data_IF_246166941944
#
_entry.id   IF_246166941944
#
_cell.length_a   1.000
_cell.length_b   1.000
_cell.length_c   1.000
_cell.angle_alpha   90.00
_cell.angle_beta   90.00
_cell.angle_gamma   90.00
#
_symmetry.space_group_name_H-M   'P 1'
#
loop_
_entity.id
_entity.type
_entity.pdbx_description
1 polymer ?
#
# COMPACT_ATOMS: atom_id res chain seq x y z
N UNK A 1 17.96 44.01 16.04
CA UNK A 1 18.35 42.13 15.46
C UNK A 1 16.74 41.55 15.42
N UNK A 2 16.14 41.53 14.46
CA UNK A 2 16.46 40.16 13.53
C UNK A 2 15.97 38.79 13.98
N UNK A 3 15.33 37.65 13.43
CA UNK A 3 14.84 37.32 12.13
C UNK A 3 13.72 36.64 12.29
N UNK A 4 13.00 35.89 11.36
CA UNK A 4 12.43 35.12 10.94
C UNK A 4 11.84 33.70 11.49
N UNK A 5 10.62 33.38 11.20
CA UNK A 5 10.27 32.53 10.71
C UNK A 5 9.92 30.91 11.54
N UNK A 6 8.94 29.69 11.21
CA UNK A 6 8.05 30.25 10.76
C UNK A 6 6.67 29.02 11.13
N UNK A 7 5.48 29.42 10.76
CA UNK A 7 4.05 29.16 11.39
C UNK A 7 4.15 27.28 10.44
N UNK A 8 3.67 26.51 11.27
CA UNK A 8 3.57 25.05 11.15
C UNK A 8 2.13 25.33 10.80
N UNK A 9 2.03 25.58 9.85
CA UNK A 9 0.08 25.68 9.08
C UNK A 9 0.24 23.65 9.06
N UNK A 10 -0.80 23.35 10.07
CA UNK A 10 -1.10 22.09 9.98
C UNK A 10 -2.35 21.99 9.10
N UNK A 11 -2.00 21.59 7.34
CA UNK A 11 -3.16 21.09 6.56
C UNK A 11 -4.30 20.18 7.18
N UNK A 12 -5.24 19.85 7.34
CA UNK A 12 -5.82 18.68 7.54
C UNK A 12 -6.42 18.11 5.55
N UNK A 13 -5.61 17.06 5.51
CA UNK A 13 -6.10 16.32 3.94
C UNK A 13 -7.27 15.43 4.72
N UNK A 14 -8.56 16.48 4.18
CA UNK A 14 -9.84 15.75 4.71
C UNK A 14 -10.10 14.78 2.97
N UNK A 15 -9.62 13.77 3.50
CA UNK A 15 -9.99 12.32 2.39
C UNK A 15 -11.18 12.04 2.49
N UNK A 16 -12.26 12.59 1.55
CA UNK A 16 -13.64 12.34 1.43
C UNK A 16 -13.99 11.09 0.41
N UNK A 17 -13.91 9.97 0.31
CA UNK A 17 -13.95 8.90 -0.98
C UNK A 17 -15.39 8.92 -0.93
N UNK A 18 -16.05 9.47 -1.60
CA UNK A 18 -17.76 9.38 -2.72
C UNK A 18 -17.12 7.74 -3.62
N UNK A 19 -18.47 6.69 -2.87
CA UNK A 19 -18.53 5.61 -3.44
C UNK A 19 -19.68 5.84 -4.71
N UNK A 20 -19.32 5.87 -6.24
CA UNK A 20 -20.09 5.65 -6.62
C UNK A 20 -19.89 4.57 -7.94
N UNK A 21 -20.73 3.48 -7.47
CA UNK A 21 -20.93 2.82 -8.16
C UNK A 21 -21.53 2.66 -9.51
N UNK A 22 -20.69 2.28 -10.45
CA UNK A 22 -21.11 1.42 -11.83
C UNK A 22 -20.19 1.12 -13.01
N UNK A 23 -20.51 -0.13 -13.48
CA UNK A 23 -19.60 -0.78 -14.65
C UNK A 23 -19.14 -2.40 -14.32
N UNK A 24 -19.78 -3.47 -15.17
CA UNK A 24 -19.31 -4.71 -14.56
C UNK A 24 -18.01 -5.01 -15.09
N UNK A 25 -16.83 -5.18 -14.34
CA UNK A 25 -15.24 -5.31 -14.50
C UNK A 25 -15.02 -6.69 -14.98
N UNK A 26 -13.97 -6.77 -16.17
CA UNK A 26 -13.79 -7.65 -16.58
C UNK A 26 -12.65 -8.59 -16.08
N UNK A 27 -13.14 -10.01 -15.87
CA UNK A 27 -12.47 -10.72 -15.02
C UNK A 27 -11.29 -11.03 -15.19
N UNK A 28 -10.38 -10.47 -14.00
CA UNK A 28 -8.49 -10.91 -13.95
C UNK A 28 -8.18 -12.15 -14.46
N UNK A 29 -7.40 -12.73 -15.15
CA UNK A 29 -7.16 -14.73 -14.76
C UNK A 29 -5.92 -14.56 -13.80
N UNK A 30 -6.62 -15.80 -13.06
CA UNK A 30 -5.99 -16.27 -11.93
C UNK A 30 -4.57 -16.15 -12.12
N UNK A 31 -4.01 -16.03 -10.19
CA UNK A 31 -2.70 -15.25 -9.78
C UNK A 31 -1.61 -16.53 -10.26
N UNK A 32 -1.12 -15.98 -11.49
CA UNK A 32 0.62 -17.23 -11.46
C UNK A 32 1.03 -17.30 -10.69
N UNK A 33 1.94 -18.24 -10.21
CA UNK A 33 2.71 -18.28 -8.99
C UNK A 33 4.07 -17.66 -9.06
N UNK A 34 4.52 -18.04 -7.78
CA UNK A 34 5.94 -17.22 -7.53
C UNK A 34 7.07 -17.10 -8.44
N UNK A 35 6.87 -16.18 -10.05
CA UNK A 35 7.83 -15.97 -10.63
C UNK A 35 7.97 -14.60 -10.78
N UNK A 36 9.19 -14.39 -11.45
CA UNK A 36 9.69 -12.70 -11.61
C UNK A 36 9.48 -12.48 -12.44
N UNK A 37 8.16 -11.59 -12.71
CA UNK A 37 7.83 -10.83 -14.19
C UNK A 37 8.54 -9.74 -13.96
N UNK A 38 9.48 -9.57 -15.42
CA UNK A 38 10.03 -8.18 -15.73
C UNK A 38 8.61 -7.17 -16.20
N UNK A 39 8.51 -6.23 -15.82
CA UNK A 39 6.92 -5.72 -16.48
C UNK A 39 7.54 -4.39 -17.07
N UNK A 40 7.69 -4.26 -18.16
CA UNK A 40 8.53 -3.42 -19.09
C UNK A 40 6.76 -2.53 -19.58
N UNK A 41 6.35 -1.31 -19.26
CA UNK A 41 5.50 -0.63 -19.66
C UNK A 41 6.10 0.60 -20.28
N UNK A 42 6.09 1.37 -21.84
CA UNK A 42 6.29 2.27 -22.12
C UNK A 42 4.52 2.48 -22.69
N UNK A 43 4.34 3.28 -21.84
CA UNK A 43 3.09 3.92 -22.21
C UNK A 43 3.54 5.52 -22.37
N UNK A 44 2.83 5.76 -24.27
CA UNK A 44 2.92 6.79 -24.69
C UNK A 44 2.13 7.67 -23.92
N UNK A 45 2.56 9.01 -22.83
CA UNK A 45 1.70 9.96 -22.87
C UNK A 45 1.34 10.67 -23.83
N UNK A 46 0.66 10.65 -24.47
CA UNK A 46 -0.44 11.64 -25.45
C UNK A 46 -0.09 12.74 -24.89
N UNK A 47 0.01 14.26 -25.65
CA UNK A 47 0.39 15.19 -24.66
C UNK A 47 -1.50 16.22 -24.69
N UNK A 48 -1.92 16.31 -24.00
CA UNK A 48 -2.76 17.47 -23.43
C UNK A 48 -4.02 17.17 -23.84
N UNK A 49 -4.62 16.81 -22.82
CA UNK A 49 -6.19 17.18 -22.66
C UNK A 49 -6.60 18.19 -21.82
N UNK A 50 -6.14 19.74 -22.09
CA UNK A 50 -6.63 20.72 -21.10
C UNK A 50 -8.38 20.79 -21.36
N UNK A 51 -9.00 21.00 -20.29
CA UNK A 51 -9.83 21.26 -20.20
C UNK A 51 -10.23 22.67 -20.04
N UNK A 52 -11.06 23.58 -21.01
CA UNK A 52 -10.77 24.93 -20.71
C UNK A 52 -11.87 25.56 -19.86
N UNK A 53 -13.11 24.74 -19.15
CA UNK A 53 -13.41 25.09 -17.83
C UNK A 53 -13.01 25.21 -16.67
N UNK A 54 -11.48 24.98 -16.28
CA UNK A 54 -10.26 25.29 -15.56
C UNK A 54 -10.52 26.60 -15.33
N UNK A 55 -10.40 27.47 -16.58
CA UNK A 55 -9.94 28.37 -16.79
C UNK A 55 -10.90 29.53 -16.14
N UNK A 56 -11.96 29.52 -16.41
CA UNK A 56 -12.89 30.22 -16.21
C UNK A 56 -13.72 30.35 -14.61
N UNK A 57 -13.88 29.16 -14.20
CA UNK A 57 -14.50 29.04 -12.43
C UNK A 57 -14.12 27.70 -12.33
N UNK A 58 -13.31 27.71 -11.62
CA UNK A 58 -13.06 26.90 -10.49
C UNK A 58 -13.88 27.40 -9.64
N UNK A 59 -14.71 26.07 -8.94
CA UNK A 59 -15.63 25.92 -8.08
C UNK A 59 -15.05 26.32 -6.21
N UNK A 60 -14.83 27.65 -5.92
CA UNK A 60 -14.04 27.40 -4.65
C UNK A 60 -14.48 26.51 -3.39
N UNK A 61 -14.21 26.18 -3.00
CA UNK A 61 -13.67 24.92 -2.18
C UNK A 61 -13.50 23.04 -2.69
N UNK A 62 -13.39 23.44 -3.71
CA UNK A 62 -12.68 21.71 -4.51
C UNK A 62 -11.50 21.50 -4.35
N UNK A 63 -10.40 20.56 -4.39
CA UNK A 63 -9.11 20.60 -4.29
C UNK A 63 -8.63 20.44 -5.79
N UNK A 64 -7.70 21.37 -5.96
CA UNK A 64 -6.62 21.88 -7.25
C UNK A 64 -6.54 20.52 -8.44
N UNK A 65 -6.26 19.24 -7.01
CA UNK A 65 -6.11 17.82 -7.79
C UNK A 65 -6.96 16.95 -7.38
N UNK A 66 -7.60 15.82 -8.03
CA UNK A 66 -8.06 14.91 -7.43
C UNK A 66 -7.91 13.64 -8.56
N UNK A 67 -7.31 12.23 -7.43
CA UNK A 67 -6.91 11.29 -7.85
C UNK A 67 -7.93 10.33 -7.47
N UNK A 68 -8.10 9.30 -8.17
CA UNK A 68 -9.61 8.20 -7.98
C UNK A 68 -8.54 6.76 -8.44
N UNK A 69 -8.75 6.77 -7.10
CA UNK A 69 -8.31 4.39 -7.34
C UNK A 69 -9.73 4.05 -7.19
N UNK A 70 -10.17 3.32 -8.71
CA UNK A 70 -11.09 2.27 -8.46
C UNK A 70 -10.83 0.94 -8.25
N UNK A 71 -11.70 -0.06 -8.86
CA UNK A 71 -11.40 -1.58 -7.88
C UNK A 71 -10.29 -2.44 -8.61
N UNK A 72 -10.45 -1.84 -9.90
CA UNK A 72 -9.32 -1.95 -10.99
C UNK A 72 -8.00 -1.78 -10.02
N UNK A 73 -7.83 0.05 -9.77
CA UNK A 73 -6.20 -0.34 -9.81
C UNK A 73 -6.12 -1.21 -7.87
N UNK A 74 -7.07 -1.35 -6.94
CA UNK A 74 -6.90 -2.34 -5.89
C UNK A 74 -6.64 -3.74 -6.26
N UNK A 75 -6.94 -4.07 -6.79
CA UNK A 75 -6.80 -5.44 -7.76
C UNK A 75 -5.41 -5.37 -8.59
N UNK A 76 -5.05 -4.27 -9.02
CA UNK A 76 -3.54 -4.18 -9.57
C UNK A 76 -2.63 -4.23 -8.23
N UNK A 77 -2.39 -3.45 -7.38
CA UNK A 77 -2.45 -3.07 -6.34
C UNK A 77 -1.95 -4.37 -5.35
N UNK A 78 -2.43 -5.70 -5.53
CA UNK A 78 -2.77 -7.16 -4.89
C UNK A 78 -1.42 -7.69 -5.38
N UNK A 79 -1.24 -7.53 -6.88
CA UNK A 79 -0.48 -8.16 -7.52
C UNK A 79 0.87 -7.46 -7.16
N UNK A 80 1.50 -6.14 -7.04
CA UNK A 80 2.51 -5.54 -6.47
C UNK A 80 2.90 -5.63 -4.79
N UNK A 81 1.47 -5.75 -4.13
CA UNK A 81 1.84 -6.54 -2.84
C UNK A 81 2.52 -7.35 -2.84
N UNK A 82 1.96 -8.68 -3.11
CA UNK A 82 2.43 -9.85 -3.55
C UNK A 82 3.51 -10.23 -3.45
N UNK A 83 4.10 -9.29 -4.99
CA UNK A 83 5.75 -9.21 -5.36
C UNK A 83 6.57 -8.40 -4.04
N UNK A 84 5.91 -7.79 -3.36
CA UNK A 84 6.93 -6.87 -2.19
C UNK A 84 7.07 -7.92 -1.44
N UNK A 85 6.50 -8.40 -0.50
CA UNK A 85 5.95 -9.66 0.32
C UNK A 85 7.15 -11.20 -0.01
N UNK A 86 7.32 -11.31 -1.35
CA UNK A 86 8.07 -12.45 -1.48
C UNK A 86 9.67 -11.61 -2.18
N UNK A 87 10.01 -10.58 -1.89
CA UNK A 87 11.78 -9.84 -2.16
C UNK A 87 11.27 -9.41 -0.39
N UNK A 88 10.78 -8.39 0.28
CA UNK A 88 11.06 -8.20 1.68
C UNK A 88 11.43 -8.93 2.43
N UNK A 89 10.55 -10.15 2.62
CA UNK A 89 10.11 -11.15 3.63
C UNK A 89 11.36 -11.62 4.62
N UNK A 90 12.21 -11.96 3.59
CA UNK A 90 13.37 -12.97 3.78
C UNK A 90 14.92 -12.06 4.03
N UNK A 91 14.01 -10.77 3.92
CA UNK A 91 15.05 -9.91 4.69
C UNK A 91 14.54 -9.04 5.67
N UNK A 92 13.31 -9.55 6.27
CA UNK A 92 13.23 -9.34 7.34
C UNK A 92 13.90 -9.33 8.62
N UNK A 93 14.26 -8.51 9.41
CA UNK A 93 14.79 -8.03 10.75
C UNK A 93 13.96 -8.64 11.83
N UNK A 94 14.14 -9.61 12.28
CA UNK A 94 13.48 -10.10 13.91
C UNK A 94 14.21 -9.52 15.02
N UNK A 95 13.81 -9.11 15.74
CA UNK A 95 14.53 -8.61 16.90
C UNK A 95 14.81 -9.51 17.71
N UNK A 96 15.92 -9.46 18.59
CA UNK A 96 15.95 -10.45 19.20
C UNK A 96 15.38 -10.13 20.74
N UNK A 97 15.01 -11.97 21.13
CA UNK A 97 14.06 -11.56 22.72
C UNK A 97 14.92 -12.18 23.82
N UNK A 98 14.58 -11.69 25.18
CA UNK A 98 15.20 -11.96 26.10
C UNK A 98 14.00 -12.39 26.95
N UNK A 99 13.92 -13.14 27.77
CA UNK A 99 13.26 -13.71 29.09
C UNK A 99 13.92 -13.87 30.34
N UNK A 100 13.76 -13.81 31.23
CA UNK A 100 14.31 -14.28 32.63
C UNK A 100 13.20 -15.14 33.00
N UNK A 101 13.64 -16.35 34.03
CA UNK A 101 13.06 -17.58 33.96
C UNK A 101 13.19 -17.27 35.83
N UNK A 102 12.07 -16.44 36.72
CA UNK A 102 12.66 -16.75 37.85
C UNK A 102 12.72 -18.32 38.50
N UNK A 103 11.94 -19.49 38.07
CA UNK A 103 12.00 -20.46 38.59
C UNK A 103 13.44 -21.08 38.75
N UNK A 104 14.06 -20.81 37.76
CA UNK A 104 15.58 -21.32 37.70
C UNK A 104 16.58 -19.97 37.71
N UNK A 105 16.12 -19.34 38.32
CA UNK A 105 17.03 -18.31 38.57
C UNK A 105 18.09 -17.83 37.42
N UNK A 106 17.47 -17.27 36.07
CA UNK A 106 18.64 -17.57 34.84
C UNK A 106 17.85 -16.47 33.94
N UNK A 107 18.69 -16.30 32.71
CA UNK A 107 17.97 -15.55 31.41
C UNK A 107 17.93 -16.57 30.14
N UNK A 108 16.87 -17.12 29.62
CA UNK A 108 17.03 -17.05 28.25
C UNK A 108 17.56 -16.40 27.24
N UNK A 109 17.95 -16.08 25.69
CA UNK A 109 18.98 -15.13 25.39
C UNK A 109 18.07 -15.86 23.73
N UNK A 110 17.34 -15.58 22.61
CA UNK A 110 17.14 -15.99 21.39
C UNK A 110 17.68 -14.59 20.53
N UNK A 111 18.67 -14.92 19.88
CA UNK A 111 19.70 -13.80 19.18
C UNK A 111 19.22 -14.26 17.75
N UNK A 112 19.90 -13.65 16.98
CA UNK A 112 19.79 -14.01 14.94
C UNK A 112 18.67 -14.18 14.71
N UNK A 113 17.20 -14.29 14.89
CA UNK A 113 16.20 -14.71 14.22
C UNK A 113 16.52 -14.37 13.41
N UNK A 114 16.16 -15.49 12.29
CA UNK A 114 16.19 -15.42 11.04
C UNK A 114 15.54 -16.28 10.07
N UNK A 115 14.71 -15.82 9.19
CA UNK A 115 13.73 -16.32 8.38
C UNK A 115 14.08 -17.44 7.10
N UNK A 116 14.12 -18.56 7.30
CA UNK A 116 14.99 -19.89 6.49
C UNK A 116 13.96 -20.15 5.52
N UNK A 117 12.58 -20.55 5.93
CA UNK A 117 11.52 -20.74 4.73
C UNK A 117 10.80 -19.60 4.57
N UNK A 118 10.12 -19.55 3.66
CA UNK A 118 9.02 -18.86 3.25
C UNK A 118 8.20 -18.99 2.08
N UNK A 119 6.30 -19.54 2.79
CA UNK A 119 5.97 -20.16 1.79
C UNK A 119 5.30 -18.67 1.17
N UNK A 120 4.98 -18.37 -0.04
CA UNK A 120 4.76 -17.38 -0.90
C UNK A 120 2.82 -17.21 -0.60
N UNK A 121 2.35 -16.29 0.06
CA UNK A 121 0.80 -15.99 0.15
C UNK A 121 -0.06 -16.60 -0.88
N UNK A 122 -0.99 -17.57 -1.40
CA UNK A 122 -1.78 -17.83 -2.22
C UNK A 122 -2.66 -16.68 -2.31
N UNK A 123 -3.29 -16.02 -1.96
CA UNK A 123 -4.58 -14.79 -2.11
C UNK A 123 -3.87 -13.48 -0.63
N UNK A 124 -3.78 -12.20 -1.75
CA UNK A 124 -3.29 -10.93 -1.30
C UNK A 124 -4.85 -10.51 -1.95
N UNK A 125 -5.58 -9.47 -1.00
CA UNK A 125 -6.46 -9.26 -1.44
C UNK A 125 -6.05 -7.37 -0.52
N UNK A 126 -6.07 -5.99 -1.09
CA UNK A 126 -6.37 -4.74 -0.92
C UNK A 126 -8.16 -4.45 -1.63
N UNK A 127 -8.51 -3.77 -0.68
CA UNK A 127 -10.06 -3.28 -0.99
C UNK A 127 -10.09 -2.10 0.25
N UNK A 128 -10.81 -1.25 -0.61
CA UNK A 128 -11.48 0.18 0.53
C UNK A 128 -12.33 -0.80 1.60
N UNK A 129 -12.35 -0.07 2.23
CA UNK A 129 -14.14 -0.17 3.46
C UNK A 129 -14.16 0.74 3.87
N UNK A 130 -15.49 0.83 4.38
CA UNK A 130 -16.11 2.03 5.15
C UNK A 130 -14.96 3.14 5.99
N UNK A 131 -15.68 3.93 6.36
CA UNK A 131 -14.85 5.55 7.47
C UNK A 131 -13.64 5.41 6.71
N UNK A 132 -12.86 5.35 5.52
CA UNK A 132 -11.45 6.15 4.81
C UNK A 132 -10.55 5.01 5.31
N UNK A 133 -10.96 3.24 5.07
CA UNK A 133 -9.75 2.68 5.35
C UNK A 133 -9.56 1.91 4.56
N UNK A 134 -8.67 1.19 4.36
CA UNK A 134 -8.18 0.13 3.52
C UNK A 134 -7.71 -1.15 4.12
N UNK A 135 -8.71 -2.26 3.58
CA UNK A 135 -7.80 -3.32 4.17
C UNK A 135 -6.90 -3.96 3.32
N UNK A 136 -5.73 -5.29 3.77
CA UNK A 136 -4.95 -5.30 3.26
C UNK A 136 -5.42 -7.30 3.85
N UNK A 137 -5.97 -8.01 3.16
CA UNK A 137 -6.04 -9.46 3.56
C UNK A 137 -4.77 -10.28 2.46
N UNK A 138 -4.44 -11.48 3.20
CA UNK A 138 -3.25 -12.19 3.41
C UNK A 138 -3.63 -13.43 3.72
N UNK A 139 -3.89 -14.12 2.97
CA UNK A 139 -3.77 -16.02 3.22
C UNK A 139 -2.82 -16.80 3.11
N UNK A 140 -2.42 -17.69 3.77
CA UNK A 140 -1.71 -18.70 3.47
C UNK A 140 -0.27 -18.52 3.46
N UNK A 141 0.13 -17.26 4.68
CA UNK A 141 1.31 -16.63 4.75
C UNK A 141 1.98 -17.34 5.80
N UNK A 142 2.89 -18.21 5.55
CA UNK A 142 4.02 -19.25 6.49
C UNK A 142 5.16 -18.86 6.37
N UNK A 143 6.54 -18.93 7.97
CA UNK A 143 7.52 -18.61 8.02
C UNK A 143 7.76 -19.31 8.37
#
# INVERSE_FOLDING_TARGET
>A
ISLFLPILSSYPVIISATLQQNSPGRPIPSFPQCGNYMFSHAERVDSIDYNPLLRSDGHFGYPGLKIRFNRNAFSYSCSLIAQMFNQQIRNARIPSFTQCLPEVNGCAYLTNILVTNYQCPRHVALFPVSHNEIALNIQNFDL
#
